data_IF_364404906728
#
_entry.id   IF_364404906728
#
_cell.length_a   1.000
_cell.length_b   1.000
_cell.length_c   1.000
_cell.angle_alpha   90.00
_cell.angle_beta   90.00
_cell.angle_gamma   90.00
#
_symmetry.space_group_name_H-M   'P 1'
#
loop_
_entity.id
_entity.type
_entity.pdbx_description
1 polymer ?
#
# COMPACT_ATOMS: atom_id res chain seq x y z
N UNK A 1 -84.53 42.69 -26.33
CA UNK A 1 -85.27 41.31 -25.49
C UNK A 1 -83.35 40.77 -25.87
N UNK A 2 -82.91 40.47 -24.38
CA UNK A 2 -81.51 39.56 -24.60
C UNK A 2 -82.08 37.99 -23.91
N UNK A 3 -81.98 37.43 -24.90
CA UNK A 3 -81.99 35.58 -24.88
C UNK A 3 -81.40 35.05 -23.77
N UNK A 4 -82.09 35.09 -22.95
CA UNK A 4 -81.27 33.95 -21.34
C UNK A 4 -81.19 32.38 -21.88
N UNK A 5 -80.36 32.46 -22.67
CA UNK A 5 -79.08 30.82 -23.26
C UNK A 5 -78.87 30.51 -21.41
N UNK A 6 -79.80 29.75 -20.53
CA UNK A 6 -79.56 28.87 -19.64
C UNK A 6 -78.72 27.35 -20.10
N UNK A 7 -77.76 27.58 -19.23
CA UNK A 7 -76.96 26.26 -19.61
C UNK A 7 -77.95 24.59 -18.88
N UNK A 8 -78.00 24.08 -19.86
CA UNK A 8 -78.56 22.16 -19.64
C UNK A 8 -77.83 21.41 -19.22
N UNK A 9 -77.13 21.17 -17.93
CA UNK A 9 -76.05 20.45 -17.56
C UNK A 9 -76.25 20.66 -15.73
N UNK A 10 -76.18 19.30 -15.53
CA UNK A 10 -75.52 19.14 -14.29
C UNK A 10 -74.12 19.59 -13.35
N UNK A 11 -74.36 20.07 -12.74
CA UNK A 11 -73.01 20.45 -12.00
C UNK A 11 -72.37 19.67 -11.03
N UNK A 12 -71.06 18.64 -11.28
CA UNK A 12 -70.92 17.84 -9.90
C UNK A 12 -69.46 18.35 -9.95
N UNK A 13 -69.13 17.54 -8.28
CA UNK A 13 -67.43 18.28 -7.99
C UNK A 13 -66.74 19.29 -8.26
N UNK A 14 -67.47 20.75 -7.73
CA UNK A 14 -66.90 22.18 -7.90
C UNK A 14 -65.74 21.58 -6.95
N UNK A 15 -64.73 22.60 -7.53
CA UNK A 15 -63.49 22.67 -6.52
C UNK A 15 -63.00 24.34 -7.45
N UNK A 16 -62.99 25.08 -5.74
CA UNK A 16 -62.57 25.95 -5.86
C UNK A 16 -60.99 26.45 -5.19
N UNK A 17 -60.08 26.90 -5.80
CA UNK A 17 -58.88 27.40 -5.63
C UNK A 17 -58.76 29.07 -5.50
N UNK A 18 -57.95 29.36 -4.38
CA UNK A 18 -57.70 30.71 -4.24
C UNK A 18 -56.19 31.30 -5.04
N UNK A 19 -55.99 30.48 -6.36
CA UNK A 19 -54.56 30.65 -6.67
C UNK A 19 -54.93 30.01 -7.69
N UNK A 20 -54.68 30.41 -9.06
CA UNK A 20 -53.85 29.84 -10.14
C UNK A 20 -53.78 28.44 -10.42
N UNK A 21 -54.07 27.73 -11.28
CA UNK A 21 -53.60 26.43 -11.05
C UNK A 21 -52.46 26.08 -12.75
N UNK A 22 -51.65 25.56 -12.40
CA UNK A 22 -50.76 25.63 -13.67
C UNK A 22 -51.26 24.00 -14.77
N UNK A 23 -51.19 24.23 -16.18
CA UNK A 23 -51.57 23.15 -16.52
C UNK A 23 -51.82 21.97 -16.28
N UNK A 24 -50.49 21.41 -15.79
CA UNK A 24 -50.34 20.03 -15.31
C UNK A 24 -50.96 19.66 -14.28
N UNK A 25 -51.16 20.88 -13.37
CA UNK A 25 -52.47 20.83 -11.89
C UNK A 25 -53.59 20.24 -12.60
N UNK A 26 -54.38 21.29 -13.41
CA UNK A 26 -55.46 21.23 -14.40
C UNK A 26 -55.79 19.49 -14.75
N UNK A 27 -54.54 19.08 -15.67
CA UNK A 27 -54.48 17.75 -16.04
C UNK A 27 -54.53 16.50 -15.19
N UNK A 28 -54.07 16.48 -13.81
CA UNK A 28 -53.77 15.75 -12.86
C UNK A 28 -54.87 15.50 -12.40
N UNK A 29 -55.67 16.85 -11.71
CA UNK A 29 -57.18 17.00 -11.24
C UNK A 29 -58.02 16.41 -12.61
N UNK A 30 -58.58 16.59 -13.84
CA UNK A 30 -59.48 16.49 -14.56
C UNK A 30 -59.66 14.51 -14.63
N UNK A 31 -57.84 14.36 -14.69
CA UNK A 31 -58.03 12.27 -14.65
C UNK A 31 -58.52 12.04 -13.27
N UNK A 32 -58.57 12.42 -12.00
CA UNK A 32 -58.64 12.30 -10.50
C UNK A 32 -57.31 11.44 -10.04
N UNK A 33 -56.27 12.20 -10.64
CA UNK A 33 -54.89 11.24 -10.05
C UNK A 33 -54.71 11.72 -8.41
N UNK A 34 -55.23 11.06 -7.49
CA UNK A 34 -55.21 11.53 -6.22
C UNK A 34 -53.99 10.49 -5.82
N UNK A 35 -52.62 10.42 -6.61
CA UNK A 35 -51.51 9.60 -6.51
C UNK A 35 -50.33 10.66 -6.90
N UNK A 36 -50.76 11.53 -7.39
CA UNK A 36 -49.74 12.47 -7.95
C UNK A 36 -50.01 14.06 -7.52
N UNK A 37 -48.63 14.20 -6.77
CA UNK A 37 -48.24 15.54 -6.86
C UNK A 37 -47.47 15.81 -8.26
N UNK A 38 -47.57 16.58 -9.10
CA UNK A 38 -46.71 17.57 -10.05
C UNK A 38 -45.54 18.04 -9.71
N UNK A 39 -44.58 17.91 -10.26
CA UNK A 39 -42.94 18.33 -10.42
C UNK A 39 -43.18 19.44 -10.13
N UNK A 40 -44.19 20.61 -10.67
CA UNK A 40 -43.49 22.15 -10.63
C UNK A 40 -44.14 22.27 -8.83
N UNK A 41 -44.89 21.22 -8.29
CA UNK A 41 -45.13 21.85 -6.64
C UNK A 41 -44.39 21.22 -5.90
N UNK A 42 -43.29 20.81 -6.38
CA UNK A 42 -41.96 20.42 -5.62
C UNK A 42 -40.38 21.34 -6.00
N UNK A 43 -40.05 21.56 -5.34
CA UNK A 43 -38.32 22.19 -5.27
C UNK A 43 -37.59 20.94 -4.96
N UNK A 44 -36.61 21.14 -5.47
CA UNK A 44 -35.16 20.00 -5.07
C UNK A 44 -34.74 21.01 -3.70
N UNK A 45 -34.70 19.50 -2.71
CA UNK A 45 -33.96 20.06 -1.50
C UNK A 45 -35.64 19.97 -0.87
N UNK A 46 -36.61 19.75 -1.00
CA UNK A 46 -38.15 19.65 0.05
C UNK A 46 -38.46 18.78 0.48
N UNK A 47 -38.41 18.44 2.01
CA UNK A 47 -38.27 17.74 2.71
C UNK A 47 -39.82 16.76 3.17
N UNK A 48 -40.19 15.84 2.29
CA UNK A 48 -42.04 15.82 2.82
C UNK A 48 -41.52 14.54 3.37
N UNK A 49 -42.64 14.49 4.56
CA UNK A 49 -43.24 13.92 5.57
C UNK A 49 -45.04 13.42 5.67
N UNK A 50 -45.65 12.64 6.01
CA UNK A 50 -46.90 12.73 6.46
C UNK A 50 -47.31 11.84 7.88
N UNK A 51 -47.77 13.05 8.38
CA UNK A 51 -48.14 13.06 9.78
C UNK A 51 -49.68 12.88 10.17
N UNK A 52 -50.15 11.83 11.45
CA UNK A 52 -51.24 11.68 11.52
C UNK A 52 -51.33 12.29 13.16
N UNK A 53 -52.99 12.76 13.34
CA UNK A 53 -53.10 13.20 14.71
C UNK A 53 -54.28 12.67 15.06
N UNK A 54 -54.48 11.09 15.44
CA UNK A 54 -55.27 10.39 15.76
C UNK A 54 -56.67 11.32 16.66
N UNK A 55 -57.89 11.21 16.15
CA UNK A 55 -58.85 11.90 17.28
C UNK A 55 -59.84 11.02 17.28
N UNK A 56 -60.32 10.70 18.63
CA UNK A 56 -61.71 10.08 18.88
C UNK A 56 -63.03 10.82 18.86
N UNK A 57 -63.32 12.08 18.58
CA UNK A 57 -64.21 12.96 18.33
C UNK A 57 -64.27 13.60 20.07
N UNK A 58 -63.78 13.34 20.94
CA UNK A 58 -63.30 14.19 22.06
C UNK A 58 -62.02 14.72 22.09
N UNK A 59 -61.02 13.91 21.72
CA UNK A 59 -60.00 14.90 21.91
C UNK A 59 -58.53 14.31 21.05
N UNK A 60 -57.95 15.02 20.58
CA UNK A 60 -56.46 14.45 19.82
C UNK A 60 -55.50 13.83 20.57
N UNK A 61 -55.00 12.68 20.22
CA UNK A 61 -54.17 12.08 20.27
C UNK A 61 -52.86 13.02 20.25
N UNK A 62 -51.91 11.73 20.36
CA UNK A 62 -50.39 12.11 19.83
C UNK A 62 -50.21 12.31 18.47
N UNK A 63 -49.74 13.20 17.69
CA UNK A 63 -49.09 13.02 16.71
C UNK A 63 -47.85 12.44 16.27
N UNK A 64 -48.35 11.50 15.00
CA UNK A 64 -47.14 10.41 14.41
C UNK A 64 -46.91 10.61 13.22
N UNK A 65 -45.53 10.81 12.94
CA UNK A 65 -45.46 11.25 11.50
C UNK A 65 -44.37 10.26 10.69
N UNK A 66 -44.29 9.70 9.69
CA UNK A 66 -43.44 8.89 8.90
C UNK A 66 -42.25 9.24 8.86
N UNK A 67 -41.43 8.59 8.00
CA UNK A 67 -39.91 9.09 7.48
C UNK A 67 -40.30 10.61 6.46
N UNK A 68 -38.98 10.55 6.64
CA UNK A 68 -38.71 11.68 5.17
C UNK A 68 -38.56 11.34 3.83
N UNK A 69 -39.20 12.51 2.98
CA UNK A 69 -38.69 12.29 1.44
C UNK A 69 -38.40 13.21 0.60
N UNK A 70 -36.94 13.31 0.79
CA UNK A 70 -36.76 14.68 0.07
C UNK A 70 -36.36 14.68 -1.50
N UNK A 71 -36.70 15.48 -2.09
CA UNK A 71 -36.74 15.83 -3.45
C UNK A 71 -35.28 16.36 -3.98
N UNK A 72 -34.39 15.46 -4.72
CA UNK A 72 -33.36 15.48 -5.24
C UNK A 72 -33.27 15.81 -6.93
N UNK A 73 -32.24 16.23 -7.25
CA UNK A 73 -32.28 16.67 -8.98
C UNK A 73 -32.95 16.02 -9.65
N UNK A 74 -33.59 16.21 -11.00
CA UNK A 74 -33.91 15.02 -11.80
C UNK A 74 -32.59 14.68 -12.71
N UNK A 75 -31.73 15.44 -12.87
CA UNK A 75 -30.09 15.21 -13.41
C UNK A 75 -29.23 14.54 -12.11
N UNK A 76 -28.65 13.42 -12.74
CA UNK A 76 -27.53 12.79 -12.00
C UNK A 76 -26.23 13.60 -12.10
N UNK A 77 -25.98 14.17 -10.86
CA UNK A 77 -24.47 14.93 -11.08
C UNK A 77 -23.09 14.75 -10.28
N UNK A 78 -22.17 14.22 -11.30
CA UNK A 78 -20.81 13.12 -10.92
C UNK A 78 -20.47 13.63 -9.80
N UNK A 79 -19.98 12.45 -8.82
CA UNK A 79 -19.15 12.92 -7.19
C UNK A 79 -18.22 14.07 -7.47
N UNK A 80 -18.30 14.48 -6.46
CA UNK A 80 -17.10 15.72 -5.96
C UNK A 80 -16.05 14.94 -6.45
N UNK A 81 -14.82 15.73 -6.91
CA UNK A 81 -13.17 15.67 -7.03
C UNK A 81 -12.53 14.75 -5.85
N UNK A 82 -11.89 13.73 -5.85
CA UNK A 82 -11.34 13.37 -4.38
C UNK A 82 -9.92 14.03 -4.41
N UNK A 83 -9.57 14.42 -3.40
CA UNK A 83 -8.03 15.14 -3.21
C UNK A 83 -7.03 14.03 -2.91
N UNK A 84 -5.91 13.85 -3.26
CA UNK A 84 -4.98 12.85 -2.85
C UNK A 84 -4.25 13.78 -1.59
N UNK A 85 -4.03 12.33 -0.86
CA UNK A 85 -3.36 12.89 0.50
C UNK A 85 -2.07 12.31 0.49
N UNK A 86 -1.70 10.88 0.85
CA UNK A 86 -0.80 9.74 0.73
C UNK A 86 -0.83 8.57 -0.89
N UNK A 87 0.79 8.56 -1.01
CA UNK A 87 1.69 9.30 -0.91
C UNK A 87 1.99 10.57 -1.53
N UNK A 88 2.28 11.90 -0.95
CA UNK A 88 2.60 12.95 -1.33
C UNK A 88 3.08 13.58 -2.83
N UNK A 89 2.85 13.98 -3.64
CA UNK A 89 3.33 14.52 -4.96
C UNK A 89 4.79 15.20 -4.99
N UNK A 90 5.40 14.46 -5.70
CA UNK A 90 7.34 14.67 -5.87
C UNK A 90 7.21 13.49 -4.46
N UNK A 91 7.08 12.83 -3.82
CA UNK A 91 7.99 12.46 -2.67
C UNK A 91 9.22 10.79 -3.08
N UNK A 92 10.16 11.51 -2.81
CA UNK A 92 11.32 10.55 -3.38
C UNK A 92 11.99 9.85 -2.27
N UNK A 93 11.37 9.78 -0.96
CA UNK A 93 12.66 9.42 0.36
C UNK A 93 11.61 8.22 0.97
N UNK A 94 10.32 7.29 -0.11
CA UNK A 94 10.09 6.28 0.28
C UNK A 94 11.61 5.13 0.29
N UNK A 95 11.15 4.17 1.12
CA UNK A 95 11.92 3.07 0.81
C UNK A 95 11.40 1.82 1.24
N UNK A 96 10.15 2.14 1.97
CA UNK A 96 9.01 1.15 1.91
C UNK A 96 8.85 0.70 0.77
N UNK A 97 8.33 -0.88 0.06
CA UNK A 97 7.45 -1.31 -0.81
C UNK A 97 6.39 -1.74 -0.38
N UNK A 98 5.84 -1.43 0.68
CA UNK A 98 4.38 -1.36 1.09
C UNK A 98 4.13 0.30 1.42
N UNK A 99 3.01 0.64 0.62
CA UNK A 99 2.64 2.28 0.55
C UNK A 99 0.67 2.18 0.77
N UNK A 100 0.44 3.41 1.26
CA UNK A 100 -0.49 3.11 2.07
C UNK A 100 -0.92 4.73 0.77
N UNK A 101 -1.87 4.66 0.36
CA UNK A 101 -2.93 5.69 -0.62
C UNK A 101 -3.89 5.47 0.31
N UNK A 102 -3.96 7.59 0.24
CA UNK A 102 -4.68 7.80 1.16
C UNK A 102 -5.66 9.19 0.06
N UNK A 103 -7.03 9.09 0.51
CA UNK A 103 -7.48 10.49 -0.31
C UNK A 103 -8.68 11.21 0.43
N UNK A 104 -9.37 12.06 0.35
CA UNK A 104 -10.40 12.80 0.84
C UNK A 104 -11.55 11.87 0.68
N UNK A 105 -12.46 12.09 1.28
CA UNK A 105 -14.15 11.44 0.74
C UNK A 105 -14.66 12.39 -0.13
N UNK A 106 -14.98 12.06 -1.27
CA UNK A 106 -15.67 12.48 -2.36
C UNK A 106 -17.39 12.51 -1.61
N UNK A 107 -18.28 13.95 -2.08
CA UNK A 107 -19.89 13.73 -1.90
C UNK A 107 -20.39 13.73 -2.92
N UNK A 108 -21.99 13.11 -2.93
CA UNK A 108 -22.34 12.98 -3.86
C UNK A 108 -23.78 13.77 -3.35
N UNK A 109 -24.30 14.34 -4.66
CA UNK A 109 -25.30 15.78 -4.18
C UNK A 109 -27.04 15.41 -3.84
N UNK A 110 -27.19 13.45 -5.07
CA UNK A 110 -28.11 12.90 -4.66
C UNK A 110 -27.80 12.22 -3.65
N UNK A 111 -26.46 11.56 -2.97
CA UNK A 111 -26.85 10.83 -2.26
C UNK A 111 -26.42 9.31 -2.73
N UNK A 112 -26.12 9.35 -3.60
CA UNK A 112 -25.74 8.12 -4.49
C UNK A 112 -24.40 7.10 -3.59
N UNK A 113 -24.14 6.04 -3.41
CA UNK A 113 -23.42 5.55 -3.26
C UNK A 113 -21.72 5.39 -4.02
N UNK A 114 -20.72 5.82 -3.10
CA UNK A 114 -19.33 6.48 -4.06
C UNK A 114 -18.54 5.22 -3.83
N UNK A 115 -18.29 4.71 -5.03
CA UNK A 115 -16.91 3.78 -4.94
C UNK A 115 -15.58 4.29 -5.57
N UNK A 116 -14.50 4.19 -5.42
CA UNK A 116 -13.10 4.75 -5.52
C UNK A 116 -12.29 3.72 -6.62
N UNK A 117 -11.91 3.77 -7.50
CA UNK A 117 -11.13 2.99 -8.55
C UNK A 117 -9.61 4.43 -8.33
N UNK A 118 -8.60 3.35 -7.63
CA UNK A 118 -7.17 3.18 -7.39
C UNK A 118 -6.74 2.87 -8.44
N UNK A 119 -6.34 3.89 -9.58
CA UNK A 119 -5.03 3.82 -10.56
C UNK A 119 -3.26 3.84 -10.38
N UNK A 120 -2.81 3.22 -10.49
CA UNK A 120 -1.13 3.29 -10.72
C UNK A 120 -0.85 2.98 -11.69
N UNK A 121 0.18 4.11 -12.02
CA UNK A 121 0.98 3.78 -13.34
C UNK A 121 2.54 3.88 -12.88
N UNK A 122 3.14 3.38 -14.27
CA UNK A 122 4.68 3.62 -14.15
C UNK A 122 5.43 3.76 -15.01
N UNK A 123 6.53 4.40 -14.80
CA UNK A 123 7.76 4.62 -16.33
C UNK A 123 7.46 3.41 -17.35
N UNK A 124 7.75 1.86 -16.39
CA UNK A 124 8.55 0.89 -17.30
C UNK A 124 7.36 -0.30 -16.69
N UNK A 125 6.51 -0.08 -15.82
CA UNK A 125 6.30 -1.42 -15.47
C UNK A 125 4.45 -1.27 -15.37
N UNK A 126 3.64 -2.35 -15.87
CA UNK A 126 2.22 -2.36 -16.18
C UNK A 126 1.52 -1.40 -15.51
N UNK A 127 0.46 -0.92 -15.98
CA UNK A 127 -0.76 -0.18 -15.18
C UNK A 127 -1.50 -1.52 -14.07
N UNK A 128 -1.75 -1.15 -12.70
CA UNK A 128 -2.43 -1.68 -11.92
C UNK A 128 -3.57 -0.71 -11.53
N UNK A 129 -4.80 -1.53 -11.18
CA UNK A 129 -6.30 -0.99 -10.62
C UNK A 129 -6.94 -1.15 -9.43
N UNK A 130 -7.48 -0.77 -8.74
CA UNK A 130 -7.87 -1.06 -7.36
C UNK A 130 -9.10 -0.63 -7.37
N UNK A 131 -10.47 -1.11 -7.05
CA UNK A 131 -11.85 -0.72 -6.82
C UNK A 131 -11.87 -1.14 -4.99
N UNK A 132 -11.96 0.16 -4.48
CA UNK A 132 -12.53 0.11 -2.97
C UNK A 132 -13.76 1.22 -2.54
N UNK A 133 -14.64 1.20 -1.47
CA UNK A 133 -15.76 1.55 -0.81
C UNK A 133 -14.66 2.63 -0.16
N UNK A 134 -13.71 2.57 0.72
CA UNK A 134 -12.89 3.50 1.31
C UNK A 134 -11.96 4.52 1.02
N UNK A 135 -11.92 5.26 1.91
CA UNK A 135 -10.78 6.16 1.47
C UNK A 135 -9.46 6.07 1.49
N UNK A 136 -9.04 4.89 1.29
CA UNK A 136 -7.84 4.20 1.31
C UNK A 136 -7.67 2.99 0.62
N UNK A 137 -6.45 2.45 0.25
CA UNK A 137 -5.92 1.27 -0.19
C UNK A 137 -4.31 1.15 0.52
N UNK A 138 -4.10 0.05 0.77
CA UNK A 138 -2.74 -0.20 0.83
C UNK A 138 -2.09 -1.11 -0.40
N UNK A 139 -1.16 -1.04 -1.05
CA UNK A 139 -0.33 -2.14 -1.95
C UNK A 139 0.82 -2.20 -0.93
N UNK A 140 1.33 -3.70 -1.19
CA UNK A 140 2.61 -4.00 -0.85
C UNK A 140 3.12 -4.37 -1.98
N UNK A 141 4.76 -4.85 -1.90
CA UNK A 141 5.40 -5.40 -2.94
C UNK A 141 5.22 -4.09 -4.38
N UNK A 142 5.40 -3.19 -4.27
CA UNK A 142 5.81 -1.78 -5.06
C UNK A 142 7.23 -2.25 -5.67
N UNK A 143 7.92 -1.63 -6.60
CA UNK A 143 9.03 -1.99 -7.28
C UNK A 143 9.65 -0.93 -7.17
N UNK A 144 10.72 -0.53 -6.80
CA UNK A 144 11.73 0.68 -6.73
C UNK A 144 11.97 1.47 -8.00
N UNK A 145 12.48 2.62 -8.14
CA UNK A 145 12.65 3.40 -8.81
C UNK A 145 13.65 2.61 -10.10
N UNK A 146 14.66 2.07 -9.66
CA UNK A 146 15.68 1.36 -10.60
C UNK A 146 14.80 -0.20 -11.39
N UNK A 147 13.87 -0.57 -10.83
CA UNK A 147 12.73 -1.72 -11.75
C UNK A 147 11.50 -1.04 -12.12
N UNK A 148 10.80 -0.30 -12.15
CA UNK A 148 9.26 0.75 -12.58
C UNK A 148 9.83 2.11 -13.15
N UNK A 149 11.04 3.24 -12.73
CA UNK A 149 10.65 4.17 -12.75
C UNK A 149 10.25 4.91 -11.52
N UNK A 150 9.23 5.96 -12.28
CA UNK A 150 8.94 7.11 -11.09
C UNK A 150 7.51 6.43 -11.52
N UNK A 151 6.75 6.12 -9.80
CA UNK A 151 5.56 5.84 -10.33
C UNK A 151 4.31 7.07 -10.30
N UNK A 152 3.21 6.71 -10.98
CA UNK A 152 2.11 7.57 -11.09
C UNK A 152 0.50 7.47 -10.98
N UNK A 153 -0.01 7.85 -9.53
CA UNK A 153 -1.30 7.09 -9.34
C UNK A 153 -2.37 8.49 -9.10
N UNK A 154 -3.86 8.21 -9.41
CA UNK A 154 -4.70 9.37 -9.64
C UNK A 154 -5.94 7.83 -8.67
N UNK A 155 -6.85 8.59 -8.90
CA UNK A 155 -8.46 7.88 -7.98
C UNK A 155 -9.67 9.07 -8.33
N UNK A 156 -10.15 7.99 -9.03
CA UNK A 156 -11.31 8.22 -9.64
C UNK A 156 -12.61 7.88 -8.83
N UNK A 157 -13.39 8.81 -8.63
CA UNK A 157 -14.76 8.14 -7.33
C UNK A 157 -15.63 8.30 -8.69
N UNK A 158 -16.86 7.10 -8.39
CA UNK A 158 -17.69 6.96 -9.33
C UNK A 158 -19.63 6.72 -8.22
N UNK A 159 -20.14 7.44 -8.60
CA UNK A 159 -21.55 7.00 -8.51
C UNK A 159 -22.22 5.59 -8.85
N UNK A 160 -21.52 5.11 -10.12
CA UNK A 160 -22.02 3.99 -10.71
C UNK A 160 -22.69 4.38 -11.68
N UNK A 161 -22.76 5.71 -12.12
CA UNK A 161 -23.27 6.44 -13.92
C UNK A 161 -22.04 7.25 -14.19
N UNK A 162 -21.82 8.13 -13.45
CA UNK A 162 -20.59 9.21 -13.15
C UNK A 162 -19.64 9.00 -12.78
N UNK A 163 -18.33 10.05 -13.34
CA UNK A 163 -16.66 10.00 -12.35
C UNK A 163 -16.75 10.94 -12.54
N UNK A 164 -15.41 11.32 -11.29
CA UNK A 164 -14.60 12.19 -11.51
C UNK A 164 -13.11 11.54 -11.07
N UNK A 165 -12.19 12.71 -11.62
CA UNK A 165 -10.62 11.43 -11.15
C UNK A 165 -10.12 12.72 -10.45
N UNK A 166 -8.94 12.39 -9.98
CA UNK A 166 -8.36 13.29 -8.65
C UNK A 166 -7.39 14.18 -10.02
N UNK A 167 -6.40 14.96 -9.63
CA UNK A 167 -4.76 14.87 -10.42
C UNK A 167 -4.01 13.73 -9.89
N UNK A 168 -3.17 13.40 -10.77
CA UNK A 168 -2.46 12.65 -10.49
C UNK A 168 -0.97 13.01 -10.05
N UNK A 169 -0.82 12.20 -8.99
CA UNK A 169 0.51 12.17 -8.15
C UNK A 169 1.66 11.67 -8.58
N UNK A 170 2.86 11.58 -7.93
CA UNK A 170 3.79 10.91 -8.81
C UNK A 170 4.66 10.89 -7.36
N UNK A 171 5.86 9.54 -7.66
CA UNK A 171 6.19 9.59 -6.30
C UNK A 171 7.52 8.11 -6.46
N UNK A 172 8.49 8.13 -5.42
CA UNK A 172 9.36 6.82 -6.42
C UNK A 172 9.85 6.61 -4.93
N UNK A 173 10.56 5.39 -5.11
CA UNK A 173 10.99 4.23 -4.37
C UNK A 173 12.67 4.47 -4.53
N UNK A 174 13.19 4.60 -3.32
CA UNK A 174 13.99 4.48 -3.27
C UNK A 174 15.02 3.44 -3.03
N UNK A 175 16.27 3.09 -3.92
CA UNK A 175 16.23 1.30 -4.06
C UNK A 175 17.46 2.13 -2.98
N UNK A 176 17.61 1.09 -1.82
CA UNK A 176 18.05 1.30 -0.63
C UNK A 176 18.74 0.14 0.00
N UNK A 177 20.23 -0.10 -0.07
CA UNK A 177 21.08 -1.44 0.88
C UNK A 177 20.98 -0.85 2.11
N UNK A 178 20.80 -2.01 2.52
CA UNK A 178 20.58 -1.75 4.74
C UNK A 178 21.29 -2.62 4.91
N UNK A 179 22.83 -3.06 4.89
CA UNK A 179 23.44 -4.26 5.48
C UNK A 179 23.70 -4.27 7.06
N UNK A 180 23.22 -4.75 7.91
CA UNK A 180 23.48 -5.05 9.48
C UNK A 180 24.16 -6.81 9.30
N UNK A 181 25.12 -6.69 10.54
CA UNK A 181 25.41 -7.97 11.07
C UNK A 181 24.71 -8.19 12.18
N UNK A 182 23.97 -9.36 12.43
CA UNK A 182 23.38 -9.98 13.45
C UNK A 182 24.60 -10.76 14.28
N UNK A 183 25.52 -11.14 14.16
CA UNK A 183 26.52 -11.91 14.52
C UNK A 183 28.09 -10.98 13.85
N UNK A 184 28.52 -10.46 14.36
CA UNK A 184 29.53 -9.69 14.16
C UNK A 184 31.15 -9.88 15.02
N UNK A 185 31.27 -10.99 15.73
CA UNK A 185 32.69 -11.83 16.10
C UNK A 185 32.53 -13.41 15.91
N UNK A 186 33.68 -13.52 15.86
CA UNK A 186 34.05 -15.40 15.98
C UNK A 186 34.82 -15.48 16.54
N UNK A 187 34.76 -16.31 17.86
CA UNK A 187 35.86 -16.55 19.10
C UNK A 187 35.82 -17.89 19.06
N UNK A 188 37.05 -18.48 18.41
CA UNK A 188 37.50 -19.54 18.99
C UNK A 188 37.86 -19.88 20.42
N UNK A 189 38.25 -19.18 20.80
CA UNK A 189 38.50 -19.52 22.33
C UNK A 189 40.26 -20.27 22.26
N UNK A 190 40.21 -21.05 23.24
CA UNK A 190 42.32 -21.37 23.46
C UNK A 190 42.06 -22.55 22.31
N UNK A 191 42.80 -22.84 21.41
CA UNK A 191 43.29 -23.35 20.48
C UNK A 191 44.90 -23.88 20.48
N UNK A 192 45.18 -25.05 20.51
CA UNK A 192 46.08 -25.63 20.81
C UNK A 192 47.06 -25.92 19.28
N UNK A 193 48.49 -25.36 18.60
CA UNK A 193 48.77 -25.55 17.53
C UNK A 193 48.93 -26.86 17.02
N UNK A 194 48.37 -27.17 15.77
CA UNK A 194 47.70 -28.33 14.85
C UNK A 194 46.50 -28.53 15.16
N UNK A 195 46.05 -27.68 15.92
CA UNK A 195 44.57 -28.17 15.67
C UNK A 195 43.65 -27.26 14.54
N UNK A 196 42.28 -27.53 14.56
CA UNK A 196 41.45 -27.04 13.46
C UNK A 196 40.59 -27.08 14.04
N UNK A 197 39.48 -26.06 13.93
CA UNK A 197 37.78 -25.73 14.06
C UNK A 197 37.19 -24.86 13.35
N UNK A 198 35.82 -24.87 13.02
CA UNK A 198 35.47 -24.11 12.15
C UNK A 198 33.61 -23.55 12.71
N UNK A 199 33.24 -23.03 12.30
CA UNK A 199 31.73 -22.30 12.31
C UNK A 199 30.46 -22.88 11.84
N UNK A 200 30.83 -24.55 11.20
CA UNK A 200 29.77 -25.35 10.23
C UNK A 200 28.36 -25.39 11.40
N UNK A 201 29.02 -25.91 12.41
CA UNK A 201 28.16 -26.65 13.55
C UNK A 201 27.56 -25.46 14.28
N UNK A 202 27.82 -23.94 13.94
CA UNK A 202 27.49 -22.76 14.69
C UNK A 202 28.03 -22.72 16.25
N UNK A 203 29.09 -23.49 16.83
CA UNK A 203 29.97 -23.24 17.50
C UNK A 203 31.53 -23.10 17.13
N UNK A 204 31.86 -22.15 17.32
CA UNK A 204 31.38 -21.17 17.57
C UNK A 204 30.13 -20.20 16.59
N UNK A 205 29.53 -19.21 17.17
CA UNK A 205 28.55 -18.35 16.16
C UNK A 205 29.37 -17.83 14.69
N UNK A 206 29.41 -18.29 13.64
CA UNK A 206 29.47 -17.53 12.32
C UNK A 206 29.27 -16.11 12.21
N UNK A 207 29.68 -15.04 11.07
CA UNK A 207 29.09 -14.14 11.20
C UNK A 207 27.51 -13.90 10.35
N UNK A 208 26.82 -13.30 11.11
CA UNK A 208 25.63 -13.42 10.44
C UNK A 208 25.21 -11.84 9.41
N UNK A 209 24.97 -11.72 8.28
CA UNK A 209 24.90 -10.63 7.73
C UNK A 209 22.84 -10.60 7.64
N UNK A 210 22.17 -9.79 7.86
CA UNK A 210 20.88 -9.20 6.93
C UNK A 210 20.88 -7.85 6.42
N UNK A 211 20.08 -7.98 5.18
CA UNK A 211 19.29 -7.06 4.19
C UNK A 211 18.25 -6.83 4.70
N UNK A 212 18.46 -5.47 5.14
CA UNK A 212 17.14 -4.68 5.65
C UNK A 212 16.59 -3.70 4.78
N UNK A 213 17.32 -3.66 3.51
CA UNK A 213 17.12 -2.68 2.63
C UNK A 213 16.15 -2.76 1.72
N UNK A 214 15.82 -2.87 0.58
CA UNK A 214 14.42 -2.82 -0.33
C UNK A 214 14.92 -3.34 -1.88
N UNK A 215 16.41 -3.56 -2.22
CA UNK A 215 17.27 -3.76 -3.14
C UNK A 215 17.97 -5.37 -2.64
N UNK A 216 18.54 -6.11 -3.75
CA UNK A 216 18.97 -7.51 -3.54
C UNK A 216 20.57 -6.59 -3.23
N UNK A 217 21.52 -7.68 -2.78
CA UNK A 217 22.85 -7.10 -1.95
C UNK A 217 23.93 -8.01 -2.68
N UNK A 218 24.93 -7.53 -3.16
CA UNK A 218 26.35 -8.36 -3.40
C UNK A 218 26.86 -8.17 -2.30
N UNK A 219 27.31 -9.55 -1.64
CA UNK A 219 28.58 -9.29 -0.94
C UNK A 219 30.04 -9.37 -1.52
N UNK A 220 30.50 -7.98 -1.90
CA UNK A 220 31.46 -7.91 -2.76
C UNK A 220 32.87 -8.49 -2.37
N UNK A 221 33.61 -7.82 -0.96
CA UNK A 221 34.56 -8.27 -0.66
C UNK A 221 34.21 -8.56 1.03
N UNK A 222 35.19 -9.65 1.48
CA UNK A 222 35.45 -9.99 2.51
C UNK A 222 37.08 -10.19 3.10
N UNK A 223 37.70 -9.07 3.44
CA UNK A 223 39.37 -9.17 3.14
C UNK A 223 39.64 -8.55 4.90
N UNK A 224 41.19 -8.93 4.69
CA UNK A 224 41.92 -8.56 6.27
C UNK A 224 43.17 -7.58 5.59
N UNK A 225 42.93 -6.49 6.33
CA UNK A 225 44.57 -5.80 6.19
C UNK A 225 45.45 -6.56 6.80
N UNK A 226 45.39 -7.49 8.14
CA UNK A 226 46.36 -8.09 8.85
C UNK A 226 46.19 -9.47 8.73
N UNK A 227 47.47 -10.23 8.40
CA UNK A 227 47.38 -11.76 9.12
C UNK A 227 46.33 -12.55 10.30
N UNK A 228 46.32 -13.18 10.69
CA UNK A 228 45.39 -13.80 12.00
C UNK A 228 46.67 -14.61 12.33
N UNK A 229 47.85 -15.11 11.64
CA UNK A 229 49.06 -16.12 12.71
C UNK A 229 50.26 -15.15 11.69
N UNK A 230 51.34 -15.20 12.56
CA UNK A 230 52.67 -14.59 12.25
C UNK A 230 53.56 -15.69 12.12
N UNK A 231 53.87 -17.46 11.97
CA UNK A 231 54.18 -18.17 11.72
C UNK A 231 54.16 -18.43 10.41
N UNK A 232 53.07 -18.02 9.46
CA UNK A 232 53.18 -18.51 8.39
C UNK A 232 52.41 -16.80 7.29
N UNK A 233 52.72 -17.17 5.62
CA UNK A 233 52.51 -16.12 4.77
C UNK A 233 51.14 -16.04 5.29
N UNK A 234 50.66 -15.13 4.39
CA UNK A 234 49.32 -13.94 4.43
C UNK A 234 48.94 -14.14 2.51
N UNK A 235 47.70 -14.48 2.15
CA UNK A 235 46.78 -15.05 2.55
C UNK A 235 47.39 -16.90 2.78
N UNK A 236 46.53 -17.56 3.62
CA UNK A 236 46.77 -19.08 3.80
C UNK A 236 45.48 -20.05 4.13
N UNK A 237 45.46 -21.59 3.59
CA UNK A 237 44.86 -22.31 4.45
C UNK A 237 44.43 -22.67 5.40
N UNK A 238 45.24 -21.69 6.34
CA UNK A 238 45.22 -21.77 7.88
C UNK A 238 43.94 -20.50 8.48
N UNK A 239 43.62 -19.71 7.13
CA UNK A 239 42.63 -19.05 7.87
C UNK A 239 41.35 -18.38 6.48
N UNK A 240 39.98 -19.31 6.57
CA UNK A 240 39.53 -19.31 5.47
C UNK A 240 38.09 -18.84 5.64
N UNK A 241 36.99 -18.55 4.62
CA UNK A 241 36.16 -18.28 4.96
C UNK A 241 35.18 -19.35 3.71
N UNK A 242 33.89 -19.13 4.24
CA UNK A 242 32.89 -19.64 3.16
C UNK A 242 31.45 -19.22 3.41
N UNK A 243 30.65 -19.13 2.20
CA UNK A 243 29.17 -18.13 2.33
C UNK A 243 28.12 -19.42 2.58
N UNK A 244 27.85 -19.30 3.38
CA UNK A 244 26.29 -20.38 3.87
C UNK A 244 25.12 -19.66 4.20
N UNK A 245 24.04 -20.65 4.46
CA UNK A 245 22.27 -20.33 4.72
C UNK A 245 22.48 -19.96 6.27
N UNK A 246 22.14 -19.19 6.46
CA UNK A 246 21.52 -18.67 7.75
C UNK A 246 20.49 -20.27 8.13
N UNK A 247 19.57 -19.42 9.52
CA UNK A 247 18.43 -20.46 9.63
C UNK A 247 17.61 -19.87 8.72
N UNK A 248 17.69 -19.05 7.77
CA UNK A 248 17.20 -18.87 6.31
C UNK A 248 17.47 -19.54 5.14
N UNK A 249 17.00 -20.12 4.43
CA UNK A 249 17.57 -20.73 3.45
C UNK A 249 16.85 -20.16 2.22
N UNK A 250 17.75 -19.95 0.91
CA UNK A 250 17.39 -19.81 -0.31
C UNK A 250 17.21 -18.33 -0.53
N UNK A 251 18.14 -17.47 0.65
CA UNK A 251 18.52 -15.93 0.90
C UNK A 251 18.96 -15.77 -0.11
N UNK A 252 20.21 -16.11 -0.88
CA UNK A 252 21.12 -15.63 -2.08
C UNK A 252 21.27 -16.46 -2.93
N UNK A 253 21.92 -16.15 -4.20
CA UNK A 253 22.31 -17.58 -5.36
C UNK A 253 23.38 -18.03 -4.66
N UNK A 254 23.28 -19.65 -4.58
CA UNK A 254 24.25 -20.16 -4.06
C UNK A 254 25.20 -20.55 -5.33
N UNK A 255 24.60 -21.29 -5.96
CA UNK A 255 25.86 -21.18 -7.46
C UNK A 255 26.71 -20.13 -7.97
N UNK A 256 26.12 -18.82 -7.49
CA UNK A 256 26.87 -17.76 -7.80
C UNK A 256 27.84 -17.31 -6.71
N UNK A 257 27.76 -17.77 -5.32
CA UNK A 257 28.58 -17.75 -3.96
C UNK A 257 29.51 -18.36 -3.81
N UNK A 258 30.76 -18.22 -3.30
CA UNK A 258 31.69 -18.78 -2.34
C UNK A 258 30.69 -19.61 -1.37
N UNK A 259 30.68 -21.13 -1.90
CA UNK A 259 30.07 -22.15 -0.99
C UNK A 259 31.33 -22.82 -0.71
N UNK A 260 32.64 -22.83 -0.94
CA UNK A 260 33.63 -24.04 -0.90
C UNK A 260 34.57 -22.77 0.11
N UNK A 261 35.47 -23.64 0.93
CA UNK A 261 36.70 -23.09 1.46
C UNK A 261 37.05 -22.17 0.79
N UNK A 262 37.72 -20.94 0.80
CA UNK A 262 38.60 -20.30 0.36
C UNK A 262 39.73 -19.17 1.44
N UNK A 263 40.68 -19.15 1.16
CA UNK A 263 42.02 -18.50 2.00
C UNK A 263 41.06 -16.51 2.32
N UNK A 264 41.09 -16.45 3.34
CA UNK A 264 40.88 -14.77 3.62
C UNK A 264 42.75 -14.26 3.21
N UNK A 265 41.88 -13.01 2.12
CA UNK A 265 42.94 -12.57 1.44
C UNK A 265 43.18 -10.82 1.95
N UNK A 266 44.34 -10.17 1.31
CA UNK A 266 43.74 -8.72 1.20
C UNK A 266 42.97 -7.92 -0.35
N UNK A 267 42.83 -9.21 -1.05
CA UNK A 267 42.19 -8.66 -2.05
C UNK A 267 40.50 -8.78 -2.02
N UNK A 268 39.75 -8.08 -2.83
CA UNK A 268 38.43 -8.46 -2.95
C UNK A 268 37.65 -9.62 -3.71
N UNK A 269 37.14 -10.28 -3.21
CA UNK A 269 36.60 -11.44 -3.14
C UNK A 269 34.63 -11.32 -3.45
N UNK A 270 34.28 -11.53 -3.95
CA UNK A 270 32.85 -11.34 -3.73
C UNK A 270 32.24 -13.17 -4.03
N UNK A 271 31.35 -12.98 -2.52
CA UNK A 271 31.19 -13.96 -1.83
C UNK A 271 29.95 -14.41 -1.51
N UNK A 272 28.96 -13.39 -1.48
CA UNK A 272 27.43 -13.46 -1.52
C UNK A 272 27.08 -13.03 -2.47
N UNK A 273 25.70 -13.90 -3.82
CA UNK A 273 25.50 -12.67 -4.74
C UNK A 273 24.04 -12.66 -4.50
N UNK A 274 23.61 -11.40 -4.57
CA UNK A 274 22.17 -11.45 -4.46
C UNK A 274 21.51 -11.51 -3.43
N UNK A 275 21.56 -11.41 -2.42
CA UNK A 275 21.36 -11.30 -1.05
C UNK A 275 20.20 -10.75 -0.93
N UNK A 276 19.01 -11.72 -0.82
CA UNK A 276 17.50 -10.95 -0.55
C UNK A 276 17.61 -10.17 0.32
N UNK A 277 16.22 -9.36 0.16
CA UNK A 277 15.61 -8.52 1.37
C UNK A 277 14.33 -8.69 2.14
N UNK A 278 13.61 -10.08 1.60
CA UNK A 278 12.66 -10.46 2.10
C UNK A 278 12.37 -11.13 3.44
N UNK A 279 11.91 -11.10 4.27
CA UNK A 279 12.01 -10.92 5.53
C UNK A 279 12.20 -12.48 6.31
N UNK A 280 12.12 -13.40 5.36
CA UNK A 280 12.12 -14.72 5.49
C UNK A 280 13.09 -15.40 4.89
N UNK A 281 13.81 -14.50 4.40
CA UNK A 281 15.66 -14.61 2.92
C UNK A 281 16.11 -13.59 3.27
N UNK A 282 16.39 -12.60 3.81
CA UNK A 282 17.45 -11.52 4.00
C UNK A 282 18.56 -11.64 4.83
N UNK A 283 18.51 -13.31 5.38
CA UNK A 283 20.25 -13.19 5.78
C UNK A 283 20.87 -14.18 5.54
N UNK A 284 22.00 -14.24 5.93
CA UNK A 284 23.02 -15.81 4.99
C UNK A 284 24.22 -15.46 5.99
N UNK A 285 24.64 -16.53 6.72
CA UNK A 285 25.96 -16.89 7.20
C UNK A 285 27.61 -16.73 6.53
N UNK A 286 28.45 -16.65 6.93
CA UNK A 286 30.11 -16.74 6.46
C UNK A 286 30.80 -17.26 7.63
N UNK A 287 30.59 -18.43 7.18
CA UNK A 287 31.36 -19.17 8.09
C UNK A 287 33.21 -19.01 7.84
N UNK A 288 33.80 -19.41 9.23
CA UNK A 288 34.99 -19.43 9.44
C UNK A 288 35.58 -20.95 9.52
N UNK A 289 36.52 -20.84 8.99
CA UNK A 289 37.66 -22.09 9.32
C UNK A 289 39.26 -21.61 10.04
N UNK A 290 39.71 -21.85 10.96
CA UNK A 290 40.66 -22.05 10.77
C UNK A 290 41.74 -23.19 11.81
N UNK A 291 42.49 -23.28 11.54
CA UNK A 291 43.83 -23.84 11.75
C UNK A 291 44.67 -23.06 12.22
N UNK A 292 45.31 -23.75 13.50
CA UNK A 292 46.70 -22.99 14.39
C UNK A 292 47.92 -23.78 13.87
N UNK A 293 48.66 -22.30 13.33
CA UNK A 293 49.78 -23.66 12.36
C UNK A 293 51.21 -24.17 13.48
N UNK A 294 51.38 -25.06 13.33
CA UNK A 294 52.00 -26.26 14.35
C UNK A 294 53.27 -25.19 14.89
N UNK A 295 54.03 -24.41 14.11
CA UNK A 295 54.82 -23.48 14.46
C UNK A 295 54.46 -21.88 14.93
N UNK A 296 53.45 -22.03 15.60
CA UNK A 296 52.85 -20.60 15.95
C UNK A 296 52.85 -20.93 17.21
N UNK A 297 53.42 -19.73 18.12
CA UNK A 297 53.89 -19.31 19.12
C UNK A 297 52.69 -18.96 20.60
N UNK A 298 52.74 -19.37 20.86
CA UNK A 298 51.23 -19.09 22.27
C UNK A 298 51.27 -17.56 22.13
N UNK A 299 50.05 -16.96 21.47
CA UNK A 299 49.85 -15.47 22.13
C UNK A 299 48.16 -15.30 21.33
N UNK A 300 47.83 -14.05 22.00
CA UNK A 300 46.31 -13.69 21.74
C UNK A 300 46.36 -13.60 19.93
N UNK A 301 45.78 -14.13 19.20
CA UNK A 301 45.56 -14.19 17.88
C UNK A 301 44.30 -13.22 17.36
N UNK A 302 44.31 -11.94 16.60
CA UNK A 302 42.98 -11.28 16.16
C UNK A 302 43.46 -10.69 15.24
N UNK A 303 42.18 -11.00 14.38
CA UNK A 303 42.04 -9.59 12.92
C UNK A 303 40.85 -9.56 12.47
N UNK A 304 40.62 -7.92 12.16
CA UNK A 304 39.54 -7.76 11.84
C UNK A 304 39.02 -7.84 10.42
N UNK A 305 37.69 -8.15 9.66
CA UNK A 305 37.38 -8.42 8.90
C UNK A 305 36.52 -7.53 8.44
N UNK A 306 36.76 -6.78 6.97
CA UNK A 306 36.35 -5.69 6.23
C UNK A 306 35.23 -6.58 5.20
N UNK A 307 34.20 -6.51 5.72
CA UNK A 307 32.81 -6.72 4.70
C UNK A 307 31.96 -5.62 3.66
N UNK A 308 32.63 -5.49 2.36
CA UNK A 308 31.51 -4.40 1.55
C UNK A 308 30.65 -5.31 0.86
N UNK A 309 29.34 -4.51 1.33
CA UNK A 309 28.18 -4.91 0.41
C UNK A 309 27.90 -3.81 -0.80
N UNK A 310 27.44 -3.95 -2.13
CA UNK A 310 27.06 -3.11 -2.79
C UNK A 310 25.18 -3.64 -3.40
N UNK A 311 24.76 -3.05 -4.93
CA UNK A 311 23.68 -3.32 -4.92
C UNK A 311 24.18 -4.39 -6.19
N UNK A 312 23.14 -5.22 -6.36
CA UNK A 312 23.29 -6.21 -7.36
C UNK A 312 22.56 -5.67 -8.91
#
# INVERSE_FOLDING_TARGET
SGSSNFFEGNIDDIQIFDRALTPQQIQALYNNRTDLIVSTETSVGDVWEACVTPNDGFADGSKVCSNNITILPDVNTAPTKPVLLTPTDGNTSLINRTQVFNWTASTDNEGDPISYQLNLTSDLCPQRTFITTDTNYTISGLNTTDECGVHYWSVTASDGSLTNTSETFNFSIEPTIILSFVSNVVDFGDMMPGEVNDTEDDNPLPFIIENSGNVKADILNISASNALFTSVAFPSSYWQFKADNSTEVNSFNWTGSLTSWVDISASNQTIIRGLKYETSNNSAQIDIRVEVPSSELPALRQSTLTIVGAQT
#
